data_IF_385412173580
#
_entry.id   IF_385412173580
#
_cell.length_a   1.000
_cell.length_b   1.000
_cell.length_c   1.000
_cell.angle_alpha   90.00
_cell.angle_beta   90.00
_cell.angle_gamma   90.00
#
_symmetry.space_group_name_H-M   'P 1'
#
loop_
_entity.id
_entity.type
_entity.pdbx_description
1 polymer ?
#
# COMPACT_ATOMS: atom_id res chain seq x y z
N UNK A 1 1.71 14.62 11.47
CA UNK A 1 1.54 13.55 12.16
C UNK A 1 1.88 12.42 11.28
N UNK A 2 2.92 11.35 11.76
CA UNK A 2 3.35 10.42 10.81
C UNK A 2 2.31 9.12 11.21
N UNK A 3 1.48 9.02 10.04
CA UNK A 3 0.18 8.03 10.59
C UNK A 3 0.40 6.43 10.08
N UNK A 4 0.00 5.46 10.63
CA UNK A 4 0.79 4.50 10.34
C UNK A 4 0.20 3.68 9.23
N UNK A 5 -0.74 4.42 8.39
CA UNK A 5 -0.96 4.50 6.90
C UNK A 5 0.57 4.70 6.10
N UNK A 6 1.42 5.84 6.47
CA UNK A 6 2.27 6.60 5.95
C UNK A 6 3.54 5.08 6.59
N UNK A 7 3.69 4.72 7.31
CA UNK A 7 5.07 3.79 7.75
C UNK A 7 4.44 2.52 7.03
N UNK A 8 3.01 2.15 6.88
CA UNK A 8 3.16 0.82 5.93
C UNK A 8 3.38 1.35 4.32
N UNK A 9 2.63 2.33 4.05
CA UNK A 9 3.30 2.87 2.66
C UNK A 9 4.82 2.62 1.96
N UNK A 10 5.78 3.50 3.21
CA UNK A 10 6.77 3.36 3.00
C UNK A 10 7.50 1.96 3.18
N UNK A 11 7.42 1.27 4.26
CA UNK A 11 7.62 -0.35 4.02
C UNK A 11 7.37 -0.94 2.40
N UNK A 12 5.99 -0.98 2.28
CA UNK A 12 5.68 -1.93 1.12
C UNK A 12 6.48 -1.26 -0.20
N UNK A 13 6.78 0.19 -0.32
CA UNK A 13 7.33 0.84 -1.32
C UNK A 13 8.98 0.39 -1.48
N UNK A 14 9.03 0.70 0.01
CA UNK A 14 10.77 0.03 0.05
C UNK A 14 11.10 -1.61 -0.43
N UNK A 15 10.12 -2.68 0.23
CA UNK A 15 10.10 -4.29 -0.64
C UNK A 15 9.85 -3.98 -2.00
N UNK A 16 8.81 -3.30 -2.69
CA UNK A 16 8.72 -3.29 -3.73
C UNK A 16 10.09 -2.99 -4.80
N UNK A 17 10.68 -1.31 -4.11
CA UNK A 17 12.17 -1.41 -5.13
C UNK A 17 13.04 -2.25 -4.51
N UNK A 18 13.61 -3.06 -3.50
CA UNK A 18 14.24 -3.81 -3.41
C UNK A 18 14.45 -5.34 -3.93
N UNK A 19 12.81 -5.66 -3.94
CA UNK A 19 12.72 -7.45 -4.83
C UNK A 19 12.79 -6.59 -6.34
N UNK A 20 12.70 -5.47 -7.06
CA UNK A 20 13.04 -5.66 -8.44
C UNK A 20 14.66 -5.26 -8.47
N UNK A 21 15.38 -4.41 -7.53
CA UNK A 21 16.88 -4.18 -7.61
C UNK A 21 17.78 -5.11 -7.64
N UNK A 22 16.80 -6.24 -6.56
CA UNK A 22 18.00 -7.08 -6.17
C UNK A 22 17.50 -8.69 -6.44
N UNK A 23 18.14 -9.62 -7.05
CA UNK A 23 17.60 -10.88 -7.56
C UNK A 23 17.14 -12.10 -6.62
N UNK A 24 16.26 -11.40 -5.98
CA UNK A 24 15.64 -12.14 -5.05
C UNK A 24 14.50 -13.00 -5.65
N UNK A 25 14.03 -12.88 -5.92
CA UNK A 25 12.67 -13.60 -6.57
C UNK A 25 12.75 -13.92 -8.08
N UNK A 26 12.42 -15.39 -8.63
CA UNK A 26 12.45 -15.37 -10.39
C UNK A 26 11.20 -14.43 -10.55
N UNK A 27 12.05 -14.39 -12.36
CA UNK A 27 11.22 -13.59 -13.44
C UNK A 27 9.80 -13.15 -12.85
N UNK A 28 8.89 -14.81 -13.50
CA UNK A 28 7.76 -15.12 -13.33
C UNK A 28 6.92 -14.78 -11.84
N UNK A 29 7.61 -14.77 -10.57
CA UNK A 29 6.91 -14.31 -9.70
C UNK A 29 7.21 -13.35 -8.72
N UNK A 30 8.23 -12.41 -9.71
CA UNK A 30 8.67 -11.19 -9.92
C UNK A 30 7.20 -9.87 -9.80
N UNK A 31 7.44 -10.43 -11.02
CA UNK A 31 5.62 -9.72 -11.45
C UNK A 31 4.38 -9.87 -10.71
N UNK A 32 4.12 -10.94 -10.30
CA UNK A 32 3.21 -11.03 -10.16
C UNK A 32 3.24 -10.52 -8.23
N UNK A 33 4.22 -10.87 -7.62
CA UNK A 33 4.26 -10.03 -6.08
C UNK A 33 4.63 -8.47 -6.53
N UNK A 34 4.49 -7.97 -7.42
CA UNK A 34 4.42 -6.57 -8.14
C UNK A 34 3.10 -6.04 -8.14
N UNK A 35 2.50 -7.04 -8.48
CA UNK A 35 0.86 -6.76 -8.91
C UNK A 35 0.50 -6.96 -7.93
N UNK A 36 0.00 -8.21 -6.89
CA UNK A 36 0.07 -8.28 -6.22
C UNK A 36 -0.55 -7.36 -4.63
N UNK A 37 1.14 -7.20 -4.26
CA UNK A 37 1.36 -5.53 -3.55
C UNK A 37 0.53 -4.27 -4.10
N UNK A 38 0.66 -4.32 -5.27
CA UNK A 38 0.16 -3.03 -5.80
C UNK A 38 -1.32 -2.88 -5.81
N UNK A 39 -2.11 -3.92 -5.84
CA UNK A 39 -3.81 -4.22 -5.55
C UNK A 39 -3.90 -4.04 -4.43
N UNK A 40 -3.26 -4.60 -3.27
CA UNK A 40 -3.03 -4.46 -1.98
C UNK A 40 -3.03 -2.72 -1.36
N UNK A 41 -1.95 -2.37 -1.83
CA UNK A 41 -1.97 -0.79 -1.78
C UNK A 41 -2.85 0.37 -2.32
N UNK A 42 -3.80 -0.14 -3.51
CA UNK A 42 -4.52 0.52 -4.01
C UNK A 42 -5.91 0.43 -3.79
N UNK A 43 -5.75 -0.78 -2.77
CA UNK A 43 -7.32 -1.36 -2.11
C UNK A 43 -7.39 -0.53 -0.74
N UNK A 44 -6.23 -0.49 -0.20
CA UNK A 44 -6.05 0.30 1.63
C UNK A 44 -6.12 1.55 1.00
N UNK A 45 -5.44 1.93 -0.14
CA UNK A 45 -5.99 3.72 -0.18
C UNK A 45 -6.87 4.06 -0.52
N UNK A 46 -7.84 3.34 -1.30
CA UNK A 46 -9.12 3.62 -2.01
C UNK A 46 -10.37 3.58 -0.60
N UNK A 47 -9.95 2.82 0.90
CA UNK A 47 -10.72 2.10 1.65
C UNK A 47 -10.42 3.45 2.46
N UNK A 48 -9.03 3.91 2.32
CA UNK A 48 -8.29 5.38 3.36
C UNK A 48 -9.12 6.21 2.82
N UNK A 49 -9.44 7.14 1.20
CA UNK A 49 -9.85 8.21 0.67
C UNK A 49 -11.58 7.55 0.74
N UNK A 50 -12.03 6.99 0.45
CA UNK A 50 -13.69 6.83 0.45
C UNK A 50 -14.32 6.18 1.23
N UNK A 51 -13.87 5.45 2.07
CA UNK A 51 -14.52 4.37 3.56
C UNK A 51 -14.51 5.46 4.35
N UNK A 52 -12.64 5.45 5.13
CA UNK A 52 -12.70 5.94 6.52
C UNK A 52 -13.54 7.72 6.31
N UNK A 53 -12.93 8.06 5.28
CA UNK A 53 -13.24 9.81 5.35
C UNK A 53 -14.83 9.84 4.73
N UNK A 54 -15.15 9.30 4.39
CA UNK A 54 -16.66 9.19 4.44
C UNK A 54 -17.66 8.82 5.78
N UNK A 55 -16.94 8.24 6.46
CA UNK A 55 -17.23 7.80 7.56
C UNK A 55 -16.85 9.12 8.76
N UNK A 56 -16.06 9.59 8.27
CA UNK A 56 -15.48 11.03 9.09
C UNK A 56 -17.27 12.34 8.80
N UNK A 57 -18.31 11.76 8.64
CA UNK A 57 -19.82 12.71 9.41
C UNK A 57 -18.66 13.00 10.69
N UNK A 58 -18.43 14.24 10.79
CA UNK A 58 -18.18 14.63 11.90
C UNK A 58 -19.55 15.29 12.51
N UNK A 59 -20.03 14.23 13.75
CA UNK A 59 -20.41 14.68 15.08
C UNK A 59 -19.95 15.47 15.48
N UNK A 60 -20.41 16.93 14.90
CA UNK A 60 -19.72 18.15 15.96
C UNK A 60 -21.38 18.37 16.13
N UNK A 61 -21.47 18.12 17.41
CA UNK A 61 -22.43 19.10 18.19
C UNK A 61 -21.88 20.52 18.48
#
# INVERSE_FOLDING_TARGET
>A
MMTTFHWIHIIVGAWLALVNFMPILPEDFLMINNVAIGIIVAIYNAYFLFAKNNTDVKERN
#
